data_IF_793236575462
#
_entry.id   IF_793236575462
#
_cell.length_a   1.000
_cell.length_b   1.000
_cell.length_c   1.000
_cell.angle_alpha   90.00
_cell.angle_beta   90.00
_cell.angle_gamma   90.00
#
_symmetry.space_group_name_H-M   'P 1'
#
loop_
_entity.id
_entity.type
_entity.pdbx_description
1 polymer ?
#
# COMPACT_ATOMS: atom_id res chain seq x y z
N UNK A 1 -15.05 -5.94 17.32
CA UNK A 1 -14.38 -4.36 17.72
C UNK A 1 -15.13 -3.62 17.67
N UNK A 2 -15.77 -2.49 19.02
CA UNK A 2 -17.13 -1.92 18.45
C UNK A 2 -16.35 -0.48 17.27
N UNK A 3 -17.23 0.21 17.09
CA UNK A 3 -17.09 1.23 16.28
C UNK A 3 -16.56 2.14 17.14
N UNK A 4 -16.12 3.76 16.83
CA UNK A 4 -15.71 4.84 17.92
C UNK A 4 -17.22 5.61 17.80
N UNK A 5 -17.49 5.99 18.60
CA UNK A 5 -18.38 6.85 18.77
C UNK A 5 -18.14 8.48 18.16
N UNK A 6 -16.84 8.70 18.72
CA UNK A 6 -16.48 9.97 18.17
C UNK A 6 -15.21 9.77 16.99
N UNK A 7 -15.43 10.53 16.03
CA UNK A 7 -14.15 10.39 14.39
C UNK A 7 -13.00 10.61 15.66
N UNK A 8 -12.62 11.84 16.61
CA UNK A 8 -11.51 11.90 17.29
C UNK A 8 -10.89 10.69 18.14
N UNK A 9 -11.71 10.35 18.29
CA UNK A 9 -11.25 8.87 18.81
C UNK A 9 -11.09 7.97 18.22
N UNK A 10 -10.78 7.82 16.68
CA UNK A 10 -10.92 6.83 15.88
C UNK A 10 -9.01 6.68 15.51
N UNK A 11 -8.52 5.22 15.60
CA UNK A 11 -6.84 5.10 15.10
C UNK A 11 -7.14 4.70 13.90
N UNK A 12 -5.77 5.49 12.92
CA UNK A 12 -5.81 4.89 11.82
C UNK A 12 -5.22 3.87 11.58
N UNK A 13 -5.21 2.51 11.19
CA UNK A 13 -4.41 1.82 10.89
C UNK A 13 -3.55 2.15 9.52
N UNK A 14 -2.20 1.94 9.59
CA UNK A 14 -1.73 2.25 8.33
C UNK A 14 -0.91 1.12 8.39
N UNK A 15 -0.88 0.19 7.00
CA UNK A 15 -0.19 -1.12 7.00
C UNK A 15 1.04 -0.87 5.87
N UNK A 16 2.17 -1.90 6.29
CA UNK A 16 3.53 -1.37 4.82
C UNK A 16 3.93 -3.05 4.98
N UNK A 17 3.21 -3.79 5.21
CA UNK A 17 2.90 -5.27 4.71
C UNK A 17 4.21 -5.50 3.17
N UNK A 18 3.04 -4.83 2.41
CA UNK A 18 3.60 -4.54 0.60
C UNK A 18 4.69 -3.87 0.22
N UNK A 19 5.16 -3.19 1.52
CA UNK A 19 6.92 -2.48 1.04
C UNK A 19 7.57 -3.08 2.02
N UNK A 20 7.24 -2.67 3.60
CA UNK A 20 8.37 -2.66 4.46
C UNK A 20 8.66 -4.40 4.30
N UNK A 21 7.79 -5.28 4.74
CA UNK A 21 6.99 -5.97 4.82
C UNK A 21 8.07 -6.82 3.79
N UNK A 22 7.87 -6.72 2.47
CA UNK A 22 8.41 -7.57 1.34
C UNK A 22 9.92 -7.29 1.24
N UNK A 23 10.16 -6.51 1.89
CA UNK A 23 11.65 -6.63 2.09
C UNK A 23 12.22 -7.16 2.90
N UNK A 24 11.91 -7.90 3.42
CA UNK A 24 12.49 -8.96 4.66
C UNK A 24 13.14 -10.03 3.78
N UNK A 25 14.42 -10.44 4.01
CA UNK A 25 15.20 -11.73 3.41
C UNK A 25 14.18 -12.51 3.02
N UNK A 26 14.53 -13.07 2.14
CA UNK A 26 14.02 -14.80 1.54
C UNK A 26 12.09 -14.59 0.86
N UNK A 27 11.94 -12.92 1.27
CA UNK A 27 10.27 -12.93 0.34
C UNK A 27 10.17 -12.02 -0.51
N UNK A 28 9.41 -13.03 -1.68
CA UNK A 28 9.70 -12.25 -2.96
C UNK A 28 7.96 -12.61 -3.84
N UNK A 29 7.69 -11.61 -3.93
CA UNK A 29 5.93 -11.71 -4.08
C UNK A 29 5.90 -11.24 -5.15
N UNK A 30 4.94 -11.96 -6.20
CA UNK A 30 4.46 -11.58 -7.63
C UNK A 30 3.45 -10.57 -7.50
N UNK A 31 2.99 -9.77 -8.72
CA UNK A 31 2.04 -8.74 -8.31
C UNK A 31 0.78 -9.29 -8.68
N UNK A 32 0.38 -10.33 -8.66
CA UNK A 32 -1.07 -11.65 -8.39
C UNK A 32 -1.08 -11.46 -6.73
N UNK A 33 0.32 -11.59 -6.19
CA UNK A 33 0.18 -12.05 -4.70
C UNK A 33 0.18 -10.82 -4.15
N UNK A 34 0.76 -9.48 -4.50
CA UNK A 34 0.32 -8.47 -4.00
C UNK A 34 -0.98 -7.94 -3.89
N UNK A 35 -1.45 -8.06 -4.95
CA UNK A 35 -2.87 -7.63 -5.26
C UNK A 35 -3.53 -8.35 -3.88
N UNK A 36 -3.33 -9.24 -4.15
CA UNK A 36 -4.59 -10.29 -3.14
C UNK A 36 -4.30 -10.00 -1.49
N UNK A 37 -2.77 -9.84 -1.21
CA UNK A 37 -2.48 -9.10 0.21
C UNK A 37 -3.24 -7.80 0.17
N UNK A 38 -3.52 -6.92 -0.73
CA UNK A 38 -3.82 -5.80 -0.56
C UNK A 38 -5.95 -5.92 -0.06
N UNK A 39 -5.82 -6.53 -0.99
CA UNK A 39 -7.35 -6.85 -0.90
C UNK A 39 -7.74 -7.34 0.30
N UNK A 40 -7.36 -8.44 1.07
CA UNK A 40 -7.15 -9.11 2.47
C UNK A 40 -6.92 -8.18 3.35
N UNK A 41 -6.11 -7.31 3.20
CA UNK A 41 -5.90 -5.42 4.27
C UNK A 41 -6.82 -5.28 3.73
N UNK A 42 -7.69 -4.72 2.69
CA UNK A 42 -9.07 -4.13 2.85
C UNK A 42 -10.01 -4.36 3.82
N UNK A 43 -10.22 -6.24 3.44
CA UNK A 43 -11.25 -7.01 3.89
C UNK A 43 -11.29 -6.52 5.63
N UNK A 44 -9.44 -6.62 5.74
CA UNK A 44 -9.95 -6.19 7.64
C UNK A 44 -9.99 -5.09 7.77
N UNK A 45 -10.65 -4.00 7.06
CA UNK A 45 -10.64 -2.47 7.10
C UNK A 45 -9.30 -1.72 8.13
N UNK A 46 -8.18 -1.90 7.20
CA UNK A 46 -7.05 -0.93 7.28
C UNK A 46 -7.34 0.10 6.37
N UNK A 47 -6.68 1.21 6.93
CA UNK A 47 -7.49 2.52 6.34
C UNK A 47 -6.41 2.84 5.60
N UNK A 48 -5.14 2.82 5.63
CA UNK A 48 -4.12 2.73 4.87
C UNK A 48 -3.07 1.67 4.49
N UNK A 49 -2.83 1.32 3.06
CA UNK A 49 -2.62 0.97 2.89
C UNK A 49 -0.60 1.19 1.72
N UNK A 50 0.23 1.00 2.10
CA UNK A 50 1.48 1.20 1.55
C UNK A 50 1.81 0.38 0.70
N UNK A 51 1.72 0.22 -0.70
CA UNK A 51 1.53 -0.56 -1.60
C UNK A 51 3.18 -0.88 -1.79
N UNK A 52 3.94 0.10 -1.89
CA UNK A 52 5.68 -0.15 -2.53
C UNK A 52 6.46 1.00 -2.99
N UNK A 53 7.31 1.02 -3.74
CA UNK A 53 8.28 1.75 -3.73
C UNK A 53 8.26 2.21 -5.27
N UNK A 54 7.56 2.89 -5.54
CA UNK A 54 7.16 2.76 -6.91
C UNK A 54 8.38 3.26 -8.05
N UNK A 55 9.35 3.91 -7.42
CA UNK A 55 11.34 4.27 -8.27
C UNK A 55 11.96 3.04 -8.24
N UNK A 56 11.47 1.99 -7.73
CA UNK A 56 12.39 1.29 -7.77
C UNK A 56 12.60 0.43 -8.82
N UNK A 57 11.16 -0.10 -8.89
CA UNK A 57 11.48 -0.60 -10.82
C UNK A 57 10.56 -0.48 -11.32
N UNK A 58 10.47 -0.57 -12.92
CA UNK A 58 8.54 -0.68 -13.70
C UNK A 58 7.65 -1.78 -13.07
N UNK A 59 8.35 -2.64 -12.46
CA UNK A 59 7.68 -3.50 -12.01
C UNK A 59 6.98 -3.62 -10.91
N UNK A 60 7.90 -2.67 -9.45
CA UNK A 60 7.08 -2.05 -8.48
C UNK A 60 6.04 -0.95 -8.81
N UNK A 61 6.41 -0.12 -9.86
CA UNK A 61 5.95 0.96 -10.28
C UNK A 61 3.86 0.25 -10.29
N UNK A 62 3.89 -0.83 -11.52
CA UNK A 62 2.92 -1.13 -12.32
C UNK A 62 2.29 -2.32 -10.86
N UNK A 63 2.87 -3.14 -9.98
CA UNK A 63 2.62 -3.27 -8.41
C UNK A 63 1.49 -2.27 -7.79
N UNK A 64 2.29 -1.40 -7.68
CA UNK A 64 1.77 -0.07 -6.87
C UNK A 64 0.44 0.47 -7.54
N UNK A 65 0.44 0.49 -9.00
CA UNK A 65 -0.62 0.76 -9.95
C UNK A 65 -2.05 -0.09 -10.05
N UNK A 66 -1.64 -1.31 -10.53
CA UNK A 66 -2.45 -1.81 -10.05
C UNK A 66 -3.10 -2.38 -8.72
N UNK A 67 -2.77 -1.92 -7.75
CA UNK A 67 -3.18 -1.82 -6.61
C UNK A 67 -4.03 -0.83 -6.36
N UNK A 68 -3.70 0.57 -6.69
CA UNK A 68 -4.45 1.77 -6.44
C UNK A 68 -5.67 1.64 -7.28
N UNK A 69 -5.60 1.27 -8.42
CA UNK A 69 -7.02 0.99 -9.53
C UNK A 69 -7.83 -0.13 -8.95
N UNK A 70 -7.63 -1.27 -8.39
CA UNK A 70 -8.04 -2.19 -8.20
C UNK A 70 -8.45 -2.60 -6.91
N UNK A 71 -7.98 -2.05 -6.00
CA UNK A 71 -8.48 -1.94 -4.72
C UNK A 71 -9.19 -1.10 -4.10
N UNK A 72 -10.69 -1.21 -3.24
CA UNK A 72 -11.22 0.08 -3.13
C UNK A 72 -11.40 -0.26 -1.63
N UNK A 73 -11.55 0.98 -0.72
CA UNK A 73 -11.56 1.37 0.52
C UNK A 73 -10.73 1.65 1.08
N UNK A 74 -9.58 1.08 1.50
CA UNK A 74 -8.25 2.23 1.78
C UNK A 74 -7.53 3.57 1.04
N UNK A 75 -6.93 3.92 1.78
CA UNK A 75 -6.10 5.18 1.04
C UNK A 75 -4.80 4.13 0.60
N UNK A 76 -4.56 4.27 -0.53
CA UNK A 76 -3.43 3.55 -1.05
C UNK A 76 -1.88 4.71 -1.23
N UNK A 77 -1.01 4.23 -0.88
CA UNK A 77 0.56 5.19 -0.76
C UNK A 77 1.54 4.69 -1.17
N UNK A 78 2.29 5.08 -1.45
CA UNK A 78 3.77 4.74 -2.09
C UNK A 78 4.72 5.60 -1.28
N UNK A 79 6.32 4.69 -1.30
CA UNK A 79 6.97 5.09 -0.73
C UNK A 79 7.72 6.16 -1.84
N UNK A 80 8.73 7.51 -0.97
CA UNK A 80 8.90 8.43 -1.91
C UNK A 80 9.83 8.78 -1.78
N UNK A 81 11.16 9.11 -2.19
CA UNK A 81 11.98 10.22 -1.93
C UNK A 81 11.73 11.60 -2.33
N UNK A 82 12.40 12.74 -1.42
CA UNK A 82 12.33 14.30 -1.85
C UNK A 82 12.64 14.46 -3.57
N UNK A 83 13.21 12.96 -4.26
CA UNK A 83 13.39 13.65 -5.87
C UNK A 83 12.39 13.58 -6.77
N UNK A 84 12.75 14.50 -7.56
CA UNK A 84 11.54 14.52 -8.51
C UNK A 84 11.52 13.23 -9.25
N UNK A 85 12.20 12.37 -9.76
CA UNK A 85 11.10 11.24 -9.79
C UNK A 85 10.43 10.41 -9.53
N UNK A 86 11.00 10.23 -8.06
CA UNK A 86 9.75 9.91 -7.28
C UNK A 86 8.35 10.11 -7.16
N UNK A 87 8.96 11.61 -7.10
CA UNK A 87 7.32 12.45 -6.43
C UNK A 87 6.66 12.42 -7.81
N UNK A 88 6.89 12.23 -9.05
CA UNK A 88 6.22 12.58 -10.12
C UNK A 88 5.53 10.32 -10.27
N UNK A 89 5.54 10.42 -10.11
CA UNK A 89 4.95 8.38 -9.64
C UNK A 89 4.08 8.12 -8.76
N UNK A 90 4.52 9.53 -7.61
CA UNK A 90 2.86 8.98 -7.02
C UNK A 90 1.40 9.74 -7.34
N UNK A 91 1.42 10.19 -8.63
CA UNK A 91 0.32 10.96 -8.98
C UNK A 91 0.31 10.06 -9.99
N UNK A 92 -0.09 8.62 -9.99
CA UNK A 92 -0.55 7.70 -10.59
C UNK A 92 -2.20 7.21 -10.74
#
# INVERSE_FOLDING_TARGET
MAAPTNPADRVIIFDTTLRDGEQSPGISLDQGEKLEIAEQLARLGVDVIEAGFPIASDGDFEAVQAIARGVSGPVICGLSRTARKDLSLIHI
#
